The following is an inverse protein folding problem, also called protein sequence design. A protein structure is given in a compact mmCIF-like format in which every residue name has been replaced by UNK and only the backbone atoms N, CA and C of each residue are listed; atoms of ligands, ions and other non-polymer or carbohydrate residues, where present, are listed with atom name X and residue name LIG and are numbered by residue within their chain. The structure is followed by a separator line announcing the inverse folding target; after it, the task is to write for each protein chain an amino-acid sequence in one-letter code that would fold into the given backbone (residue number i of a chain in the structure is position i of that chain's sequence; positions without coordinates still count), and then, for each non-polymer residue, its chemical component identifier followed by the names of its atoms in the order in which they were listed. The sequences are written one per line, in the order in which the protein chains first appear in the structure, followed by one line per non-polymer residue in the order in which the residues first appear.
data_IF_369534238993
#
_entry.id   IF_369534238993
#
_cell.length_a   1.000
_cell.length_b   1.000
_cell.length_c   1.000
_cell.angle_alpha   90.00
_cell.angle_beta   90.00
_cell.angle_gamma   90.00
#
_symmetry.space_group_name_H-M   'P 1'
#
loop_
_entity.id
_entity.type
_entity.pdbx_description
1 polymer ?
#
# COMPACT_ATOMS: atom_id res chain seq x y z
N UNK A 1 -26.98 -16.45 9.49
CA UNK A 1 -27.13 -18.03 8.72
C UNK A 1 -25.73 -18.91 8.42
N UNK A 2 -24.76 -18.10 8.07
CA UNK A 2 -22.96 -18.33 7.61
C UNK A 2 -22.83 -19.12 9.02
N UNK A 3 -23.29 -19.02 10.32
CA UNK A 3 -22.42 -19.58 11.53
C UNK A 3 -23.14 -20.97 11.72
N UNK A 4 -23.94 -21.43 10.83
CA UNK A 4 -24.35 -22.92 10.40
C UNK A 4 -23.77 -23.44 9.52
N UNK A 5 -23.06 -22.77 8.43
CA UNK A 5 -22.10 -23.67 7.21
C UNK A 5 -21.64 -24.39 8.11
N UNK A 6 -20.94 -25.80 7.84
CA UNK A 6 -20.02 -26.54 8.17
C UNK A 6 -18.90 -26.27 7.64
N UNK A 7 -17.96 -26.48 8.16
CA UNK A 7 -16.80 -25.78 7.48
C UNK A 7 -16.35 -26.50 6.21
N UNK A 8 -16.08 -27.97 6.16
CA UNK A 8 -16.09 -28.98 4.60
C UNK A 8 -17.33 -27.90 3.10
N UNK A 9 -18.09 -27.38 4.14
CA UNK A 9 -18.49 -26.78 2.72
C UNK A 9 -18.27 -25.14 2.63
N UNK A 10 -17.59 -24.42 2.73
CA UNK A 10 -16.80 -23.07 2.64
C UNK A 10 -16.15 -23.74 1.23
N UNK A 11 -15.95 -22.58 0.45
CA UNK A 11 -15.30 -22.73 -0.94
C UNK A 11 -14.09 -20.60 -0.61
N UNK A 12 -13.60 -20.83 -1.29
CA UNK A 12 -12.76 -19.54 -1.53
C UNK A 12 -13.25 -18.28 -1.58
N UNK A 13 -14.63 -18.64 -2.27
CA UNK A 13 -15.49 -16.88 -3.05
C UNK A 13 -16.32 -16.90 -1.32
N UNK A 14 -16.62 -17.83 -1.15
CA UNK A 14 -17.55 -17.27 0.30
C UNK A 14 -16.73 -17.03 1.33
N UNK A 15 -15.07 -17.60 1.82
CA UNK A 15 -14.93 -16.85 2.86
C UNK A 15 -14.17 -15.36 2.33
N UNK A 16 -13.90 -15.30 1.05
CA UNK A 16 -13.65 -13.92 0.70
C UNK A 16 -14.70 -13.10 1.24
N UNK A 17 -15.70 -13.22 0.32
CA UNK A 17 -17.14 -12.45 0.59
C UNK A 17 -17.17 -12.07 2.27
N UNK A 18 -17.34 -13.27 3.05
CA UNK A 18 -17.40 -13.16 4.69
C UNK A 18 -16.54 -12.38 4.84
N UNK A 19 -14.85 -12.47 5.01
CA UNK A 19 -13.94 -11.14 5.44
C UNK A 19 -14.46 -9.80 4.86
N UNK A 20 -14.32 -9.74 3.92
CA UNK A 20 -14.73 -8.11 2.81
C UNK A 20 -16.12 -7.78 3.87
N UNK A 21 -16.92 -8.73 4.05
CA UNK A 21 -18.16 -7.92 4.14
C UNK A 21 -18.01 -7.42 6.35
N UNK A 22 -16.90 -8.09 6.85
CA UNK A 22 -16.53 -7.85 8.12
C UNK A 22 -15.74 -6.62 8.10
N UNK A 23 -14.67 -6.49 6.80
CA UNK A 23 -13.97 -5.61 6.72
C UNK A 23 -14.63 -4.40 6.62
N UNK A 24 -16.09 -4.01 6.24
CA UNK A 24 -16.88 -3.06 5.33
C UNK A 24 -17.44 -2.90 6.57
N UNK A 25 -17.79 -3.54 8.02
CA UNK A 25 -18.46 -3.00 9.07
C UNK A 25 -20.07 -3.98 8.30
N UNK A 26 -20.49 -4.66 7.73
CA UNK A 26 -21.31 -5.20 7.25
C UNK A 26 -21.98 -6.23 8.21
N UNK A 27 -21.20 -6.96 9.06
CA UNK A 27 -21.04 -8.06 10.05
C UNK A 27 -20.56 -7.97 11.36
N UNK A 28 -20.86 -8.27 12.20
CA UNK A 28 -20.31 -7.88 13.94
C UNK A 28 -20.90 -8.79 14.77
N UNK A 29 -20.05 -10.02 14.21
CA UNK A 29 -20.32 -11.27 15.13
C UNK A 29 -19.20 -11.97 15.28
N UNK A 30 -18.54 -11.61 16.21
CA UNK A 30 -16.80 -11.98 17.02
C UNK A 30 -16.85 -13.13 16.88
N UNK A 31 -17.77 -14.17 17.26
CA UNK A 31 -17.83 -15.98 17.15
C UNK A 31 -17.85 -16.46 15.65
N UNK A 32 -18.07 -15.80 15.13
CA UNK A 32 -17.89 -16.45 13.54
C UNK A 32 -16.51 -15.75 12.84
N UNK A 33 -16.33 -14.57 13.06
CA UNK A 33 -15.10 -14.23 12.81
C UNK A 33 -13.50 -15.02 13.33
N UNK A 34 -13.86 -15.60 14.76
CA UNK A 34 -12.91 -16.66 15.21
C UNK A 34 -13.15 -17.61 14.40
N UNK A 35 -14.05 -18.34 14.07
CA UNK A 35 -14.19 -19.54 13.58
C UNK A 35 -13.89 -19.60 12.10
N UNK A 36 -14.01 -18.54 11.50
CA UNK A 36 -13.45 -17.94 10.28
C UNK A 36 -12.23 -18.12 10.11
N UNK A 37 -11.39 -17.85 11.47
CA UNK A 37 -9.45 -17.68 11.14
C UNK A 37 -9.04 -19.16 11.80
N UNK A 38 -9.66 -19.59 12.57
CA UNK A 38 -9.33 -20.63 12.96
C UNK A 38 -9.31 -22.04 12.86
N UNK A 39 -10.76 -22.47 11.76
CA UNK A 39 -11.11 -23.26 11.47
C UNK A 39 -11.21 -23.46 10.02
N UNK A 40 -11.86 -21.83 8.82
CA UNK A 40 -12.16 -22.27 7.64
C UNK A 40 -10.65 -21.34 7.16
N UNK A 41 -10.37 -20.83 7.06
CA UNK A 41 -9.18 -20.30 6.82
C UNK A 41 -7.81 -21.17 6.64
N UNK A 42 -7.30 -22.10 7.63
CA UNK A 42 -6.60 -23.26 7.67
C UNK A 42 -6.68 -24.12 6.49
N UNK A 43 -7.60 -24.48 6.81
CA UNK A 43 -8.38 -25.63 5.27
C UNK A 43 -8.59 -24.84 3.94
N UNK A 44 -8.90 -23.45 3.59
CA UNK A 44 -8.81 -23.27 2.29
C UNK A 44 -7.78 -22.53 1.82
N UNK A 45 -6.80 -22.20 2.58
CA UNK A 45 -5.73 -21.46 2.53
C UNK A 45 -4.75 -21.79 1.22
N UNK A 46 -4.40 -23.15 1.32
CA UNK A 46 -4.04 -23.91 -0.14
C UNK A 46 -4.38 -23.49 -1.28
N UNK A 47 -5.91 -23.55 -1.32
CA UNK A 47 -6.47 -23.37 -2.72
C UNK A 47 -6.47 -22.30 -2.90
N UNK A 48 -6.13 -21.18 -2.21
CA UNK A 48 -6.40 -19.68 -2.54
C UNK A 48 -5.31 -18.98 -3.53
N UNK A 49 -6.21 -18.70 -4.63
CA UNK A 49 -5.68 -17.61 -5.82
C UNK A 49 -4.59 -16.25 -5.20
N UNK A 50 -3.74 -15.93 -5.88
CA UNK A 50 -3.04 -14.29 -5.33
C UNK A 50 -4.00 -13.01 -5.14
N UNK A 51 -4.83 -13.09 -5.67
CA UNK A 51 -6.09 -11.88 -5.32
C UNK A 51 -7.18 -12.61 -3.61
N UNK A 52 -7.25 -13.53 -4.02
CA UNK A 52 -8.27 -14.24 -2.87
C UNK A 52 -6.91 -14.36 -1.25
N UNK A 53 -5.59 -14.23 -1.52
CA UNK A 53 -4.98 -14.47 -0.29
C UNK A 53 -4.65 -12.80 -0.05
N UNK A 54 -4.66 -12.04 -0.98
CA UNK A 54 -4.29 -10.40 -0.94
C UNK A 54 -5.23 -9.82 0.02
N UNK A 55 -6.92 -10.55 -0.34
CA UNK A 55 -8.15 -10.04 0.39
C UNK A 55 -8.12 -10.54 1.69
N UNK A 56 -7.63 -12.09 1.63
CA UNK A 56 -7.81 -12.45 3.07
C UNK A 56 -6.61 -11.47 3.83
N UNK A 57 -5.55 -11.58 3.68
CA UNK A 57 -4.65 -10.51 4.57
C UNK A 57 -5.32 -9.68 4.59
N UNK A 58 -5.45 -8.66 3.86
CA UNK A 58 -5.74 -6.90 3.69
C UNK A 58 -7.11 -6.95 4.78
N UNK A 59 -7.89 -8.09 4.47
CA UNK A 59 -9.39 -7.79 5.31
C UNK A 59 -9.26 -8.08 7.06
N UNK A 60 -8.28 -9.07 7.87
CA UNK A 60 -7.77 -9.80 8.76
C UNK A 60 -6.89 -8.50 9.24
N UNK A 61 -6.12 -7.35 8.06
CA UNK A 61 -5.26 -6.37 9.01
C UNK A 61 -6.01 -5.34 9.34
N UNK A 62 -7.61 -5.22 8.70
CA UNK A 62 -8.18 -4.32 8.57
C UNK A 62 -9.40 -4.69 10.36
N UNK A 63 -9.64 -5.53 10.25
CA UNK A 63 -9.90 -6.05 10.82
C UNK A 63 -9.83 -6.25 12.33
N UNK A 64 -7.79 -5.61 12.36
CA UNK A 64 -7.07 -5.75 13.46
C UNK A 64 -6.92 -7.47 14.05
N UNK A 65 -7.06 -8.19 13.09
CA UNK A 65 -6.70 -9.81 13.29
C UNK A 65 -5.59 -10.17 13.02
N UNK A 66 -5.02 -10.43 13.89
CA UNK A 66 -3.29 -11.39 13.31
C UNK A 66 -3.90 -11.93 12.03
N UNK A 67 -3.06 -11.97 11.10
CA UNK A 67 -2.93 -12.79 9.62
C UNK A 67 -1.87 -14.13 9.64
N UNK A 68 -3.20 -15.02 10.10
CA UNK A 68 -2.45 -16.65 10.22
C UNK A 68 -1.03 -16.74 9.62
N UNK A 69 0.09 -17.56 9.81
CA UNK A 69 1.29 -17.97 9.37
C UNK A 69 0.99 -18.78 7.80
N UNK A 70 0.09 -19.99 7.80
CA UNK A 70 -0.81 -19.87 6.92
C UNK A 70 -1.04 -19.08 5.81
N UNK A 71 -1.72 -18.30 5.62
CA UNK A 71 -1.84 -17.07 4.94
C UNK A 71 -0.44 -16.58 4.46
N UNK A 72 0.52 -16.23 5.21
CA UNK A 72 2.21 -15.52 4.52
C UNK A 72 2.49 -16.90 3.83
N UNK A 73 2.97 -17.50 4.17
CA UNK A 73 3.47 -19.16 3.41
C UNK A 73 2.65 -19.22 2.10
N UNK A 74 1.14 -19.19 1.85
CA UNK A 74 0.41 -19.25 0.81
C UNK A 74 0.59 -17.75 0.06
N UNK A 75 0.87 -16.60 0.61
CA UNK A 75 1.59 -15.60 -0.38
C UNK A 75 2.54 -15.75 -0.45
N UNK A 76 3.62 -15.83 0.28
CA UNK A 76 4.63 -16.27 -0.79
C UNK A 76 5.04 -17.09 -2.07
N UNK A 77 3.86 -17.95 -1.79
CA UNK A 77 4.08 -19.11 -3.14
C UNK A 77 3.12 -19.02 -4.62
N UNK A 78 2.36 -17.20 -4.12
CA UNK A 78 1.53 -16.80 -4.62
C UNK A 78 1.85 -15.49 -5.44
N UNK A 79 2.81 -14.84 -4.96
CA UNK A 79 3.00 -13.55 -5.19
C UNK A 79 3.86 -12.80 -6.66
N UNK A 80 4.68 -14.16 -7.27
CA UNK A 80 5.44 -14.29 -8.50
C UNK A 80 4.26 -14.05 -9.31
N UNK A 81 2.97 -14.71 -8.92
CA UNK A 81 1.67 -14.25 -10.15
C UNK A 81 0.88 -13.46 -10.29
N UNK A 82 1.38 -12.22 -9.25
CA UNK A 82 0.21 -10.75 -8.72
C UNK A 82 0.05 -10.03 -10.18
N UNK A 83 -0.93 -10.03 -11.17
CA UNK A 83 -0.45 -9.85 -12.29
C UNK A 83 -1.17 -8.25 -11.99
N UNK A 84 -1.81 -7.83 -10.75
CA UNK A 84 -2.35 -5.96 -11.02
C UNK A 84 -1.45 -5.34 -9.32
N UNK A 85 -1.45 -4.32 -9.72
CA UNK A 85 -0.87 -3.40 -8.51
C UNK A 85 -1.40 -3.41 -7.83
N UNK A 86 -3.17 -3.66 -7.60
CA UNK A 86 -4.20 -3.58 -6.47
C UNK A 86 -3.83 -4.77 -5.47
N UNK A 87 -3.27 -5.93 -6.18
CA UNK A 87 -3.12 -7.04 -5.67
C UNK A 87 -1.60 -7.05 -4.62
N UNK A 88 -0.58 -6.43 -5.53
CA UNK A 88 0.50 -6.17 -4.85
C UNK A 88 0.55 -4.95 -3.23
N UNK A 89 -0.57 -3.81 -3.70
CA UNK A 89 -1.13 -3.08 -2.50
C UNK A 89 -1.59 -3.70 -1.50
N UNK A 90 -2.39 -4.66 -1.62
CA UNK A 90 -3.22 -5.27 -0.29
C UNK A 90 -2.39 -5.96 0.31
N UNK A 91 -0.97 -6.63 -0.39
CA UNK A 91 -0.14 -7.88 0.56
C UNK A 91 0.91 -6.72 1.13
N UNK A 92 1.18 -5.79 0.87
CA UNK A 92 2.32 -5.23 1.18
C UNK A 92 2.01 -3.90 2.46
N UNK A 93 0.58 -3.29 2.18
CA UNK A 93 -0.24 -3.36 3.30
C UNK A 93 -0.40 -3.78 4.85
N UNK A 94 -1.01 -5.16 4.57
CA UNK A 94 -0.96 -6.18 5.60
C UNK A 94 0.33 -6.45 5.89
N UNK A 95 1.25 -6.62 4.88
CA UNK A 95 2.53 -7.19 5.39
C UNK A 95 3.26 -6.04 6.82
N UNK A 96 3.35 -4.61 6.25
CA UNK A 96 3.59 -3.26 6.91
C UNK A 96 3.18 -3.36 8.06
N UNK A 97 2.01 -4.13 8.78
CA UNK A 97 1.29 -4.15 10.12
C UNK A 97 1.33 -5.19 10.65
N UNK A 98 1.64 -6.24 9.70
CA UNK A 98 1.16 -7.58 10.28
C UNK A 98 3.02 -8.53 10.23
N UNK A 99 4.42 -8.14 10.55
CA UNK A 99 5.63 -8.69 10.49
C UNK A 99 5.67 -9.65 11.33
N UNK A 100 5.52 -9.63 12.37
CA UNK A 100 5.53 -10.10 13.38
C UNK A 100 5.23 -11.63 13.24
N UNK A 101 4.07 -12.08 12.23
CA UNK A 101 3.20 -13.04 11.93
C UNK A 101 3.21 -13.99 10.92
N UNK A 102 4.59 -13.50 10.25
CA UNK A 102 5.68 -13.60 8.98
C UNK A 102 6.62 -15.12 9.23
N UNK A 103 6.54 -15.85 8.44
CA UNK A 103 7.25 -16.51 8.80
C UNK A 103 8.99 -16.69 8.66
N UNK A 104 8.98 -16.48 7.63
CA UNK A 104 10.01 -16.04 6.55
C UNK A 104 9.84 -14.63 6.33
N UNK A 105 10.07 -13.87 6.97
CA UNK A 105 9.88 -12.16 6.09
C UNK A 105 11.32 -11.73 4.68
N UNK A 106 12.31 -12.53 4.78
CA UNK A 106 13.25 -12.32 3.66
C UNK A 106 13.16 -12.98 2.54
N UNK A 107 12.56 -14.86 2.72
CA UNK A 107 11.37 -14.45 1.56
C UNK A 107 10.74 -14.04 1.13
N UNK A 108 9.64 -13.93 1.95
CA UNK A 108 8.43 -13.23 0.88
C UNK A 108 8.97 -11.65 0.41
N UNK A 109 9.74 -10.73 1.64
CA UNK A 109 10.35 -9.74 1.01
C UNK A 109 11.00 -9.61 -0.31
N UNK A 110 11.34 -10.93 -0.39
CA UNK A 110 12.30 -10.97 -1.78
C UNK A 110 11.61 -11.34 -3.31
N UNK A 111 10.47 -12.44 -2.51
CA UNK A 111 9.51 -12.62 -4.24
C UNK A 111 8.87 -11.26 -4.19
N UNK A 112 8.27 -10.44 -3.12
CA UNK A 112 7.46 -9.07 -2.98
C UNK A 112 8.28 -8.27 -3.91
N UNK A 113 9.51 -8.58 -4.40
CA UNK A 113 10.75 -7.20 -4.48
C UNK A 113 10.97 -7.42 -5.82
N UNK A 114 11.15 -9.12 -6.21
CA UNK A 114 11.06 -9.43 -7.96
C UNK A 114 9.84 -9.17 -8.15
N UNK A 115 8.84 -9.76 -7.65
CA UNK A 115 7.08 -9.18 -8.37
C UNK A 115 7.19 -7.51 -8.92
N UNK A 116 7.13 -7.14 -8.11
CA UNK A 116 7.38 -5.62 -8.05
C UNK A 116 7.93 -5.19 -9.36
N UNK A 117 9.42 -5.05 -8.83
CA UNK A 117 9.97 -4.94 -10.41
C UNK A 117 10.13 -5.62 -11.80
N UNK A 118 9.61 -6.75 -11.84
CA UNK A 118 8.70 -7.23 -12.78
C UNK A 118 7.46 -6.89 -13.43
N UNK A 119 6.85 -6.33 -12.52
CA UNK A 119 5.80 -5.50 -12.66
C UNK A 119 5.50 -4.42 -13.03
N UNK A 120 6.24 -3.01 -12.43
CA UNK A 120 7.02 -2.08 -13.02
C UNK A 120 7.70 -2.06 -14.46
N UNK A 121 8.30 -2.94 -15.16
CA UNK A 121 8.81 -3.04 -16.01
C UNK A 121 7.78 -3.13 -17.32
N UNK A 122 6.64 -4.13 -16.84
CA UNK A 122 5.75 -4.14 -17.79
C UNK A 122 4.63 -3.47 -17.98
N UNK A 123 4.19 -3.02 -16.37
CA UNK A 123 2.92 -1.95 -16.41
C UNK A 123 2.98 -0.89 -15.71
N UNK A 124 3.27 0.38 -15.95
CA UNK A 124 2.97 1.05 -14.59
C UNK A 124 1.88 1.22 -13.83
N UNK A 125 1.84 1.38 -12.49
CA UNK A 125 0.33 1.81 -11.96
C UNK A 125 -0.12 2.93 -12.42
N UNK A 126 -1.32 2.47 -12.04
CA UNK A 126 -2.39 3.76 -12.21
C UNK A 126 -2.23 4.71 -11.50
N UNK A 127 -2.39 5.93 -11.81
CA UNK A 127 -2.28 6.71 -11.00
C UNK A 127 -3.38 6.79 -9.98
N UNK A 128 -4.16 6.66 -9.48
CA UNK A 128 -5.11 6.58 -8.51
C UNK A 128 -4.67 5.59 -7.20
N UNK A 129 -3.44 4.61 -7.98
CA UNK A 129 -2.97 4.22 -6.95
C UNK A 129 -1.74 4.48 -6.37
N UNK A 130 -1.39 5.25 -6.87
CA UNK A 130 0.12 6.07 -6.32
C UNK A 130 0.35 6.59 -5.14
N UNK A 131 -0.88 6.56 -4.38
CA UNK A 131 -0.21 7.10 -3.36
C UNK A 131 -0.77 6.28 -2.41
N UNK A 132 -1.48 5.04 -2.18
CA UNK A 132 -1.75 3.92 -1.86
C UNK A 132 -0.23 2.91 -1.56
N UNK A 133 0.31 2.91 -3.26
CA UNK A 133 1.16 1.84 -3.40
C UNK A 133 2.33 2.68 -2.61
N UNK A 134 2.99 3.68 -2.73
CA UNK A 134 4.16 4.60 -2.32
C UNK A 134 4.06 4.38 -0.85
N UNK A 135 2.89 4.59 -0.08
CA UNK A 135 2.86 4.29 1.62
C UNK A 135 3.13 3.24 1.75
N UNK A 136 2.64 2.24 1.19
CA UNK A 136 2.60 0.48 1.04
C UNK A 136 4.13 -0.45 1.04
N UNK A 137 5.13 0.37 0.11
CA UNK A 137 6.11 0.23 -0.50
C UNK A 137 6.96 0.20 0.84
N UNK A 138 7.07 2.09 1.16
CA UNK A 138 7.49 2.10 2.02
C UNK A 138 7.80 1.71 3.83
N UNK A 139 6.27 2.09 3.73
CA UNK A 139 5.53 1.21 5.26
C UNK A 139 6.09 -0.37 5.40
N UNK A 140 6.09 -1.13 4.43
CA UNK A 140 6.33 -2.58 4.33
C UNK A 140 7.40 -2.54 4.53
N UNK A 141 8.52 -1.90 4.25
CA UNK A 141 10.05 -2.36 4.29
C UNK A 141 10.69 -3.40 3.46
N UNK A 142 10.21 -3.65 2.59
CA UNK A 142 10.39 -4.47 1.29
C UNK A 142 11.25 -3.91 0.38
N UNK A 143 12.54 -4.85 0.20
CA UNK A 143 13.48 -4.21 -0.11
C UNK A 143 13.25 -4.28 -2.17
N UNK A 144 13.01 -2.67 -2.34
CA UNK A 144 13.03 -2.96 -3.52
C UNK A 144 14.40 -2.25 -4.53
N UNK A 145 14.93 -1.92 -5.24
CA UNK A 145 16.03 -1.23 -5.54
C UNK A 145 15.89 0.03 -6.37
N UNK A 146 16.75 0.90 -6.34
CA UNK A 146 16.94 2.55 -6.38
C UNK A 146 16.55 2.52 -8.09
N UNK A 147 16.28 1.88 -8.97
CA UNK A 147 15.68 1.89 -10.60
C UNK A 147 14.16 1.53 -9.98
N UNK A 148 13.56 0.66 -9.29
CA UNK A 148 12.22 0.73 -8.95
C UNK A 148 11.59 1.65 -8.68
N UNK A 149 12.25 2.39 -7.36
CA UNK A 149 11.75 3.98 -6.81
C UNK A 149 12.13 5.22 -7.52
N UNK A 150 12.63 4.49 -8.25
CA UNK A 150 13.18 6.12 -9.16
C UNK A 150 11.88 6.06 -10.49
N UNK A 151 11.35 4.36 -10.94
CA UNK A 151 10.37 4.24 -11.93
C UNK A 151 9.01 4.78 -10.99
N UNK A 152 8.64 4.36 -9.62
CA UNK A 152 7.15 4.75 -8.83
C UNK A 152 7.30 6.24 -9.20
N UNK A 153 8.40 7.00 -8.03
CA UNK A 153 8.70 8.25 -8.40
C UNK A 153 8.67 9.00 -9.20
N UNK A 154 9.22 8.72 -10.56
CA UNK A 154 8.66 9.19 -11.88
C UNK A 154 7.49 9.19 -12.30
N UNK A 155 6.69 8.31 -11.67
CA UNK A 155 5.09 8.05 -12.32
C UNK A 155 4.31 8.96 -11.46
N UNK A 156 4.82 9.24 -9.98
CA UNK A 156 4.17 10.31 -9.11
C UNK A 156 4.47 11.71 -10.01
N UNK A 157 5.60 12.23 -10.29
CA UNK A 157 5.75 13.28 -11.01
C UNK A 157 5.07 13.87 -11.97
N UNK A 158 5.31 12.59 -13.13
CA UNK A 158 4.38 13.01 -14.18
C UNK A 158 3.02 13.29 -14.10
N UNK A 159 2.25 12.32 -13.11
CA UNK A 159 0.85 12.52 -12.87
C UNK A 159 0.77 14.33 -12.31
N UNK A 160 1.89 14.56 -11.72
CA UNK A 160 1.40 16.24 -11.73
C UNK A 160 1.53 17.00 -12.13
N UNK A 161 2.24 16.77 -13.67
CA UNK A 161 3.08 17.45 -14.55
C UNK A 161 1.44 17.37 -15.73
N UNK A 162 0.55 15.81 -15.35
CA UNK A 162 -0.75 16.01 -16.29
C UNK A 162 -1.68 17.37 -15.86
N UNK A 163 -2.01 18.36 -15.69
CA UNK A 163 -2.78 19.26 -15.63
C UNK A 163 -4.76 19.12 -15.45
N UNK A 164 -4.61 17.55 -16.03
CA UNK A 164 -5.60 17.18 -16.40
C UNK A 164 -6.75 16.01 -15.74
N UNK A 165 -5.69 15.35 -14.64
CA UNK A 165 -6.39 13.61 -14.58
C UNK A 165 -6.47 13.54 -13.09
N UNK A 166 -5.91 14.15 -12.26
CA UNK A 166 -5.79 13.73 -10.53
C UNK A 166 -5.88 14.75 -9.65
N UNK A 167 -7.17 13.94 -8.92
CA UNK A 167 -7.77 14.33 -8.14
C UNK A 167 -6.85 14.17 -6.51
N UNK A 168 -5.39 14.22 -5.96
CA UNK A 168 -5.07 13.31 -5.33
C UNK A 168 -5.62 14.20 -3.72
N UNK A 169 -5.87 13.67 -2.88
CA UNK A 169 -5.81 14.93 -1.16
C UNK A 169 -4.37 15.03 -0.77
N UNK A 170 -4.36 16.37 -0.81
CA UNK A 170 -2.94 17.27 0.14
C UNK A 170 -2.66 15.90 1.30
N UNK A 171 -3.23 15.86 2.12
CA UNK A 171 -2.83 14.21 2.92
C UNK A 171 -2.17 13.11 2.13
N UNK A 172 -2.69 12.58 1.27
CA UNK A 172 -2.25 11.49 0.27
C UNK A 172 -1.05 12.03 0.04
N UNK A 173 -0.87 13.45 -0.89
CA UNK A 173 0.42 13.90 -1.60
C UNK A 173 1.76 13.92 -0.03
N UNK A 174 1.39 14.97 0.81
CA UNK A 174 2.02 15.16 1.62
C UNK A 174 2.86 13.60 1.98
N UNK A 175 1.97 12.38 2.58
CA UNK A 175 2.55 11.43 2.77
C UNK A 175 3.84 10.80 2.17
N UNK A 176 3.08 10.85 0.54
CA UNK A 176 3.47 10.37 -0.42
C UNK A 176 5.31 10.70 -0.80
N UNK A 177 5.05 12.74 -0.82
CA UNK A 177 6.39 12.91 -0.67
C UNK A 177 7.42 12.73 0.62
N UNK A 178 7.07 12.74 1.97
CA UNK A 178 7.71 12.96 3.34
C UNK A 178 8.22 10.73 3.21
N UNK A 179 7.48 9.86 2.41
CA UNK A 179 8.20 8.31 1.74
C UNK A 179 9.28 8.62 1.02
N UNK A 180 8.85 9.44 -0.05
CA UNK A 180 9.67 9.11 -1.59
C UNK A 180 10.75 9.63 -1.02
N UNK A 181 11.06 11.16 -0.12
CA UNK A 181 12.10 12.10 0.43
C UNK A 181 13.02 11.37 1.30
N UNK A 182 12.49 10.32 1.76
CA UNK A 182 13.32 9.07 3.16
C UNK A 182 14.05 7.98 2.06
N UNK A 183 13.79 7.73 0.43
CA UNK A 183 14.43 6.63 0.24
C UNK A 183 14.81 6.81 -1.01
N UNK A 184 14.60 8.33 -1.58
CA UNK A 184 15.49 9.32 -2.69
C UNK A 184 16.78 9.01 -3.09
N UNK A 185 17.54 8.86 -4.40
CA UNK A 185 19.02 9.31 -4.06
C UNK A 185 19.29 10.57 -4.57
N UNK A 186 19.60 11.40 -4.20
CA UNK A 186 19.91 12.69 -4.87
C UNK A 186 20.81 12.79 -5.96
N UNK A 187 21.58 11.96 -6.14
CA UNK A 187 22.60 11.44 -7.63
C UNK A 187 21.25 10.92 -8.66
N UNK A 188 20.29 10.41 -8.69
CA UNK A 188 19.67 9.31 -9.66
C UNK A 188 18.75 9.81 -9.22
N UNK A 189 17.80 10.78 -8.98
CA UNK A 189 16.18 10.67 -8.53
C UNK A 189 15.78 12.25 -8.76
N UNK A 190 16.01 13.33 -10.27
CA UNK A 190 15.37 14.20 -10.22
C UNK A 190 13.91 14.28 -10.53
N UNK A 191 13.37 13.52 -10.99
CA UNK A 191 11.74 13.55 -10.45
C UNK A 191 11.25 13.90 -9.08
N UNK A 192 12.53 13.90 -7.49
CA UNK A 192 11.67 14.15 -6.66
C UNK A 192 11.67 15.82 -6.81
N UNK A 193 12.22 16.55 -7.26
CA UNK A 193 12.25 17.92 -7.40
C UNK A 193 11.23 18.56 -8.18
N UNK A 194 10.71 17.40 -9.04
CA UNK A 194 9.72 18.12 -9.88
C UNK A 194 8.42 17.77 -9.14
N UNK A 195 8.26 16.68 -8.18
CA UNK A 195 7.42 16.20 -7.61
C UNK A 195 6.80 16.96 -6.78
N UNK A 196 8.04 17.16 -5.71
CA UNK A 196 7.76 18.46 -4.80
C UNK A 196 7.23 19.99 -5.22
N UNK A 197 7.62 20.29 -6.52
CA UNK A 197 6.66 21.25 -7.06
C UNK A 197 5.42 21.00 -6.90
N UNK A 198 4.92 19.98 -7.77
CA UNK A 198 3.97 19.75 -7.76
C UNK A 198 3.28 20.07 -6.64
N UNK A 199 3.58 18.89 -5.40
CA UNK A 199 2.91 19.43 -4.16
C UNK A 199 3.11 20.98 -3.68
N UNK A 200 4.15 22.11 -3.70
CA UNK A 200 3.71 23.16 -3.72
C UNK A 200 2.86 24.09 -3.93
N UNK A 201 2.59 23.96 -5.71
CA UNK A 201 1.86 24.52 -6.07
C UNK A 201 0.36 24.38 -5.76
N UNK A 202 -0.10 22.90 -5.51
CA UNK A 202 -1.09 22.38 -4.76
C UNK A 202 -0.96 22.99 -3.65
N UNK A 203 0.25 23.25 -2.59
CA UNK A 203 -0.79 23.73 -1.17
C UNK A 203 -0.83 25.17 -1.84
N UNK A 204 0.29 26.04 -2.45
CA UNK A 204 -0.28 27.38 -2.78
C UNK A 204 -1.93 27.52 -3.22
N UNK A 205 -2.18 27.22 -4.09
CA UNK A 205 -3.46 26.74 -4.58
C UNK A 205 -4.91 26.54 -3.60
N UNK A 206 -4.76 26.18 -2.60
CA UNK A 206 -5.79 25.78 -1.73
C UNK A 206 -4.98 25.34 0.55
N UNK A 207 -4.04 26.40 0.49
CA UNK A 207 -3.34 26.47 1.69
C UNK A 207 -4.51 26.21 3.07
N UNK A 208 -5.37 26.41 3.00
CA UNK A 208 -6.76 26.30 4.05
C UNK A 208 -6.90 25.01 4.15
N UNK A 209 -6.57 24.10 3.16
CA UNK A 209 -6.98 22.65 3.03
C UNK A 209 -6.01 21.66 3.84
N UNK A 210 -4.40 22.47 3.84
CA UNK A 210 -3.54 22.39 4.83
C UNK A 210 -4.05 21.65 6.56
N UNK A 211 -3.86 20.37 6.38
CA UNK A 211 -3.22 20.65 8.44
C UNK A 211 -2.15 20.25 8.67
N UNK A 212 -1.52 20.66 10.03
CA UNK A 212 -0.15 20.50 10.23
C UNK A 212 0.98 19.79 10.46
N UNK A 213 -0.03 18.76 10.23
CA UNK A 213 0.82 17.37 10.15
C UNK A 213 1.09 17.72 8.65
N UNK A 214 0.38 18.25 7.58
CA UNK A 214 0.83 18.18 6.20
C UNK A 214 1.67 18.97 5.94
N UNK A 215 1.83 20.32 6.68
CA UNK A 215 2.62 21.54 6.70
C UNK A 215 3.85 20.78 7.17
N UNK A 216 4.10 20.03 8.05
CA UNK A 216 5.24 19.90 8.90
C UNK A 216 5.85 18.57 7.97
N UNK A 217 5.53 17.87 7.19
CA UNK A 217 5.63 16.39 6.56
C UNK A 217 5.92 17.10 4.87
N UNK A 218 5.88 18.41 4.20
CA UNK A 218 6.05 19.38 3.22
C UNK A 218 7.28 19.94 3.89
N UNK A 219 7.32 20.92 4.53
CA UNK A 219 8.43 21.61 5.04
C UNK A 219 9.65 20.86 5.30
N UNK A 220 9.39 19.19 5.89
CA UNK A 220 10.64 18.39 6.15
C UNK A 220 11.11 17.69 5.22
N UNK A 221 10.35 17.71 4.17
CA UNK A 221 11.01 17.00 3.04
C UNK A 221 11.43 18.04 1.78
N UNK A 222 10.57 19.31 1.94
CA UNK A 222 11.32 20.24 1.06
C UNK A 222 12.70 21.20 1.43
N UNK A 223 12.66 20.95 3.09
CA UNK A 223 14.07 21.01 3.47
C UNK A 223 15.06 20.44 3.73
N UNK A 224 14.83 18.79 3.39
CA UNK A 224 16.11 18.05 3.17
C UNK A 224 16.51 18.08 1.19
N UNK A 225 15.41 18.79 0.46
CA UNK A 225 15.59 19.06 -0.76
C UNK A 225 16.80 19.97 -1.41
N UNK A 226 16.50 21.16 -0.21
CA UNK A 226 17.43 22.32 -0.48
C UNK A 226 16.34 23.89 -1.21
N UNK A 227 14.84 23.34 -0.86
CA UNK A 227 13.76 23.96 -2.09
C UNK A 227 13.27 25.05 -0.89
N UNK A 228 13.79 26.21 -0.98
CA UNK A 228 13.42 27.41 -0.52
C UNK A 228 11.87 28.22 -0.86
N UNK A 229 11.82 27.53 -1.96
CA UNK A 229 10.55 28.33 -2.44
C UNK A 229 9.06 27.79 -1.75
N UNK A 230 9.54 26.49 -1.20
CA UNK A 230 8.47 25.96 -0.15
C UNK A 230 8.03 27.06 1.16
N UNK A 231 9.25 27.68 1.34
CA UNK A 231 9.34 28.80 2.68
C UNK A 231 8.44 29.51 2.12
N UNK A 232 7.98 30.03 1.80
CA UNK A 232 7.40 31.24 0.75
C UNK A 232 5.93 30.55 1.24
N UNK A 233 5.18 29.45 1.25
CA UNK A 233 3.94 28.67 0.59
C UNK A 233 3.63 28.57 2.46
N UNK A 234 4.77 27.79 3.04
CA UNK A 234 4.40 27.33 4.43
C UNK A 234 4.47 28.70 5.38
N UNK A 235 5.06 29.95 5.40
CA UNK A 235 4.66 30.89 6.02
C UNK A 235 3.17 31.49 5.54
N UNK A 236 2.51 31.19 4.62
CA UNK A 236 1.08 31.66 4.12
C UNK A 236 0.09 30.95 4.82
N UNK A 237 0.37 29.32 5.06
CA UNK A 237 -0.89 28.67 5.22
C UNK A 237 -0.62 28.43 6.61
#
# INVERSE_FOLDING_TARGET
ELRRIPVDVWDAKCLTLCINSYAMGRVAHERLLSRVVEEVIPQLVGGLSGMQIALVAHGLTRLKRPVPPSVWLRAQNVVEGLEDWQQITLILQSYGKNQATVMDPEALCAALGRRIRTLMASRRPAVETLPVLVYALWKSDVPVDGECWDAVGQACADAFSDEKSVKWKLSEVANMLSALTSVYNPNASPWIHDFAGGVINMLWGHPSSATADDLIKIGAACGKLGRTDALVVLEKA
#
